data_IF_287923626579
#
_entry.id   IF_287923626579
#
_cell.length_a   1.000
_cell.length_b   1.000
_cell.length_c   1.000
_cell.angle_alpha   90.00
_cell.angle_beta   90.00
_cell.angle_gamma   90.00
#
_symmetry.space_group_name_H-M   'P 1'
#
loop_
_entity.id
_entity.type
_entity.pdbx_description
1 polymer ?
#
# COMPACT_ATOMS: atom_id res chain seq x y z
N UNK A 1 -17.87 12.00 0.91
CA UNK A 1 -16.68 11.88 0.07
C UNK A 1 -15.77 12.33 0.78
N UNK A 2 -15.54 11.96 2.36
CA UNK A 2 -13.97 12.12 2.76
C UNK A 2 -13.44 10.43 2.70
N UNK A 3 -14.02 9.40 2.89
CA UNK A 3 -13.49 8.37 3.22
C UNK A 3 -12.98 7.82 2.15
N UNK A 4 -13.52 7.90 0.83
CA UNK A 4 -13.19 7.52 -0.52
C UNK A 4 -11.73 8.10 -0.46
N UNK A 5 -11.57 9.22 -0.43
CA UNK A 5 -10.17 9.94 -0.36
C UNK A 5 -8.96 9.57 0.31
N UNK A 6 -9.47 8.59 1.69
CA UNK A 6 -8.27 8.23 2.90
C UNK A 6 -8.18 6.84 2.49
N UNK A 7 -8.83 6.47 1.82
CA UNK A 7 -8.86 5.14 1.29
C UNK A 7 -7.50 5.00 0.18
N UNK A 8 -7.97 5.96 -1.03
CA UNK A 8 -6.78 6.37 -2.34
C UNK A 8 -5.87 6.76 -1.51
N UNK A 9 -5.34 7.65 -0.32
CA UNK A 9 -4.71 7.89 -0.02
C UNK A 9 -3.51 7.17 0.97
N UNK A 10 -4.49 6.17 1.50
CA UNK A 10 -3.88 4.86 1.90
C UNK A 10 -3.25 3.95 0.76
N UNK A 11 -3.66 3.86 -0.05
CA UNK A 11 -2.88 3.07 -0.55
C UNK A 11 -1.82 3.34 -2.00
N UNK A 12 -2.45 4.67 -1.93
CA UNK A 12 -0.79 5.52 -2.76
C UNK A 12 0.51 5.50 -1.79
N UNK A 13 0.36 5.66 -0.49
CA UNK A 13 1.32 5.77 0.68
C UNK A 13 1.66 4.37 0.30
N UNK A 14 0.93 2.88 0.56
CA UNK A 14 1.25 1.99 0.27
C UNK A 14 2.42 1.77 -0.79
N UNK A 15 1.83 1.86 -2.19
CA UNK A 15 2.79 2.15 -3.60
C UNK A 15 3.86 2.65 -3.19
N UNK A 16 3.88 4.01 -2.58
CA UNK A 16 5.19 5.07 -2.23
C UNK A 16 6.00 3.88 -0.91
N UNK A 17 5.63 3.60 -0.27
CA UNK A 17 6.48 2.81 0.97
C UNK A 17 7.44 1.63 -0.35
N UNK A 18 6.66 1.03 -0.64
CA UNK A 18 7.13 -0.33 -1.26
C UNK A 18 8.43 0.10 -2.60
N UNK A 19 8.23 1.21 -3.29
CA UNK A 19 9.02 2.01 -4.09
C UNK A 19 10.12 2.84 -3.28
N UNK A 20 9.92 3.41 -1.86
CA UNK A 20 10.71 3.51 -0.68
C UNK A 20 11.94 2.10 -0.28
N UNK A 21 11.61 0.54 -0.83
CA UNK A 21 12.43 -0.05 -0.28
C UNK A 21 11.58 -0.60 1.33
N UNK A 22 10.54 0.04 1.61
CA UNK A 22 10.13 -0.43 3.21
C UNK A 22 9.53 -1.64 2.87
N UNK A 23 9.58 -2.39 3.89
CA UNK A 23 9.03 -3.78 4.07
C UNK A 23 7.40 -3.13 4.48
N UNK A 24 6.41 -4.55 4.15
CA UNK A 24 5.10 -4.33 4.43
C UNK A 24 4.78 -4.49 5.57
N UNK A 25 5.08 -4.69 6.84
CA UNK A 25 5.54 -4.31 8.26
C UNK A 25 5.48 -2.93 8.63
N UNK A 26 5.97 -2.32 7.64
CA UNK A 26 6.11 -0.57 8.40
C UNK A 26 4.63 0.30 7.71
N UNK A 27 3.73 -0.86 7.77
CA UNK A 27 2.31 -0.12 7.46
C UNK A 27 2.17 0.95 8.83
N UNK A 28 1.73 2.25 8.56
CA UNK A 28 1.54 2.98 9.12
C UNK A 28 0.07 2.91 10.83
N UNK A 29 -1.11 2.38 9.84
CA UNK A 29 -2.40 2.06 10.35
C UNK A 29 -2.09 1.08 11.19
N UNK A 30 -1.78 0.96 12.46
CA UNK A 30 -2.18 0.45 13.37
C UNK A 30 -3.82 0.69 14.38
N UNK A 31 -4.06 -0.17 15.10
CA UNK A 31 -5.16 0.38 15.77
C UNK A 31 -6.61 -1.05 15.35
N UNK A 32 -7.66 -0.87 16.15
CA UNK A 32 -8.43 -1.80 16.23
C UNK A 32 -10.14 -1.10 15.57
N UNK A 33 -10.21 0.01 15.66
CA UNK A 33 -11.18 0.47 15.18
C UNK A 33 -11.74 0.91 13.72
N UNK A 34 -12.47 0.17 13.01
CA UNK A 34 -12.90 -0.22 11.40
C UNK A 34 -12.00 0.45 10.42
N UNK A 35 -12.08 2.02 10.80
CA UNK A 35 -11.50 2.71 9.69
C UNK A 35 -10.09 2.10 9.72
N UNK A 36 -9.54 2.15 10.78
CA UNK A 36 -7.89 1.59 10.75
C UNK A 36 -7.73 0.75 10.14
N UNK A 37 -8.63 -0.17 10.64
CA UNK A 37 -8.19 -2.15 9.79
C UNK A 37 -8.54 -1.38 7.92
N UNK A 38 -9.74 -0.69 7.47
CA UNK A 38 -10.01 -0.85 6.35
C UNK A 38 -8.48 0.35 6.08
N UNK A 39 -7.90 1.12 6.27
CA UNK A 39 -6.95 1.93 5.63
C UNK A 39 -5.74 1.29 6.06
N UNK A 40 -5.25 0.46 6.68
CA UNK A 40 -4.30 -0.79 7.16
C UNK A 40 -4.34 -1.87 5.60
N UNK A 41 -5.72 -2.09 5.45
CA UNK A 41 -5.86 -2.65 4.01
C UNK A 41 -5.56 -2.70 2.38
N UNK A 42 -6.02 -1.26 2.30
CA UNK A 42 -6.14 0.05 1.68
C UNK A 42 -4.25 0.00 1.14
N UNK A 43 -3.66 0.24 2.60
CA UNK A 43 -2.02 0.67 2.25
C UNK A 43 -1.08 -0.76 2.01
N UNK A 44 -1.67 -1.80 2.64
CA UNK A 44 -1.12 -3.05 2.37
C UNK A 44 -1.00 -3.39 0.68
N UNK A 45 -2.83 -3.40 0.05
CA UNK A 45 -2.92 -3.51 -1.12
C UNK A 45 -2.16 -2.31 -1.96
N UNK A 46 -2.01 -1.40 -1.82
CA UNK A 46 -1.51 -0.50 -2.68
C UNK A 46 0.23 -0.60 -2.61
N UNK A 47 1.24 -1.80 -1.30
CA UNK A 47 2.14 -2.27 -1.43
C UNK A 47 2.58 -3.36 -2.23
N UNK A 48 1.74 -4.11 -2.04
CA UNK A 48 1.67 -5.13 -2.83
C UNK A 48 1.13 -5.32 -4.62
N UNK A 49 0.47 -4.08 -5.02
CA UNK A 49 0.27 -3.45 -6.17
C UNK A 49 1.52 -2.95 -6.53
N UNK A 50 2.39 -2.53 -6.41
CA UNK A 50 3.73 -2.17 -6.35
C UNK A 50 5.03 -3.27 -6.74
N UNK A 51 4.80 -3.67 -5.41
CA UNK A 51 5.53 -4.99 -5.38
C UNK A 51 5.97 -5.97 -7.05
N UNK A 52 4.22 -6.28 -7.00
CA UNK A 52 3.88 -6.94 -8.03
C UNK A 52 4.29 -6.08 -9.81
N UNK A 53 4.10 -4.61 -9.96
CA UNK A 53 4.84 -4.09 -11.01
C UNK A 53 6.26 -4.24 -10.73
N UNK A 54 6.79 -3.98 -10.03
CA UNK A 54 8.15 -4.37 -9.84
C UNK A 54 8.75 -5.77 -10.52
N UNK A 55 7.89 -6.82 -9.90
CA UNK A 55 8.06 -8.06 -10.71
C UNK A 55 8.13 -8.21 -11.57
N UNK A 56 6.84 -8.09 -12.41
CA UNK A 56 7.00 -7.57 -13.74
C UNK A 56 8.01 -6.76 -14.36
N UNK A 57 8.35 -5.67 -14.25
CA UNK A 57 9.20 -4.83 -14.37
C UNK A 57 10.72 -5.98 -14.67
N UNK A 58 11.18 -6.73 -13.75
CA UNK A 58 12.47 -7.46 -13.52
C UNK A 58 12.39 -8.70 -14.65
N UNK A 59 11.26 -9.14 -14.85
CA UNK A 59 10.84 -10.28 -16.01
C UNK A 59 10.98 -9.52 -17.04
N UNK A 60 10.52 -8.33 -17.48
CA UNK A 60 10.66 -8.08 -18.88
C UNK A 60 12.25 -7.63 -19.09
N UNK A 61 13.14 -7.78 -18.21
CA UNK A 61 14.60 -6.63 -18.50
C UNK A 61 15.32 -7.94 -18.20
N UNK A 62 14.73 -9.44 -18.92
CA UNK A 62 15.72 -10.32 -18.80
C UNK A 62 15.40 -11.02 -20.14
#
# INVERSE_FOLDING_TARGET
MNDEKRYATAHEQGRTARRGGKPRSANPYQGSTKLVRDLHEQHDLGWLAQDSENAAARRRAR
#
